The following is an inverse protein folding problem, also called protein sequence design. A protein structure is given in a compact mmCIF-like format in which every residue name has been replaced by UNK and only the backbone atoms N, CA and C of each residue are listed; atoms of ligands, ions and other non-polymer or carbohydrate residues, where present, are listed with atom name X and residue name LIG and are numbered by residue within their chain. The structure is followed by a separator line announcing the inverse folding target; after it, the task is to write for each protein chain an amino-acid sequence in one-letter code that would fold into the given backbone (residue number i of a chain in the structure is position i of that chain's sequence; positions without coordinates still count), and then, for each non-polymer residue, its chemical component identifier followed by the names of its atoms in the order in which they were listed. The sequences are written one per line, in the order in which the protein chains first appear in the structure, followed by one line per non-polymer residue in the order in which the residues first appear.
data_IF_421069491073
#
_entry.id   IF_421069491073
#
_cell.length_a   1.000
_cell.length_b   1.000
_cell.length_c   1.000
_cell.angle_alpha   90.00
_cell.angle_beta   90.00
_cell.angle_gamma   90.00
#
_symmetry.space_group_name_H-M   'P 1'
#
loop_
_entity.id
_entity.type
_entity.pdbx_description
1 polymer ?
#
# COMPACT_ATOMS: atom_id res chain seq x y z
N UNK A 1 -9.02 -9.24 -19.59
CA UNK A 1 -7.52 -9.03 -19.91
C UNK A 1 -6.63 -9.91 -18.62
N UNK A 2 -6.12 -10.63 -18.89
CA UNK A 2 -5.37 -11.55 -17.96
C UNK A 2 -4.12 -10.83 -17.25
N UNK A 3 -4.02 -10.36 -16.54
CA UNK A 3 -2.31 -9.70 -16.35
C UNK A 3 -1.10 -10.45 -16.09
N UNK A 4 -0.48 -10.01 -16.82
CA UNK A 4 0.77 -10.74 -16.85
C UNK A 4 1.63 -10.81 -15.75
N UNK A 5 1.88 -12.37 -15.03
CA UNK A 5 2.20 -12.15 -13.53
C UNK A 5 3.08 -11.40 -13.19
N UNK A 6 3.93 -10.91 -13.53
CA UNK A 6 4.90 -9.80 -13.10
C UNK A 6 4.59 -8.11 -13.39
N UNK A 7 3.16 -7.62 -13.76
CA UNK A 7 2.51 -6.90 -13.94
C UNK A 7 1.89 -6.49 -11.97
N UNK A 8 1.48 -7.67 -11.88
CA UNK A 8 0.55 -7.77 -10.64
C UNK A 8 1.49 -7.72 -9.22
N UNK A 9 2.95 -8.41 -9.36
CA UNK A 9 3.50 -8.54 -8.75
C UNK A 9 4.42 -6.81 -8.56
N UNK A 10 4.30 -6.08 -9.77
CA UNK A 10 5.36 -4.77 -9.46
C UNK A 10 4.10 -4.10 -8.75
N UNK A 11 2.82 -4.48 -9.42
CA UNK A 11 1.85 -3.40 -8.44
C UNK A 11 1.69 -3.38 -7.32
N UNK A 12 1.70 -4.80 -7.00
CA UNK A 12 1.95 -5.57 -5.08
C UNK A 12 3.28 -4.59 -4.42
N UNK A 13 3.93 -4.79 -5.05
CA UNK A 13 5.25 -3.92 -4.32
C UNK A 13 5.26 -2.35 -4.53
N UNK A 14 4.71 -1.72 -5.36
CA UNK A 14 4.33 -0.29 -5.12
C UNK A 14 3.16 -0.13 -4.16
N UNK A 15 2.46 -0.87 -3.98
CA UNK A 15 1.02 -0.56 -3.09
C UNK A 15 1.69 -0.57 -1.79
N UNK A 16 2.57 -1.68 -1.34
CA UNK A 16 3.16 -2.12 -0.05
C UNK A 16 3.76 -1.17 0.22
N UNK A 17 4.66 -0.25 -0.42
CA UNK A 17 5.11 0.99 -0.09
C UNK A 17 4.44 2.15 -0.02
N UNK A 18 3.14 2.21 -0.54
CA UNK A 18 2.40 3.46 0.05
C UNK A 18 1.98 2.93 1.29
N UNK A 19 1.44 2.23 1.27
CA UNK A 19 0.85 1.64 2.85
C UNK A 19 1.78 1.83 3.78
N UNK A 20 3.39 1.63 3.63
CA UNK A 20 4.23 1.59 4.89
C UNK A 20 4.43 3.67 4.72
N UNK A 21 4.31 3.97 3.40
CA UNK A 21 4.23 5.77 3.51
C UNK A 21 2.75 6.41 4.57
N UNK A 22 1.91 5.62 3.95
CA UNK A 22 0.32 6.11 4.74
C UNK A 22 0.74 6.19 6.29
N UNK A 23 1.32 4.83 6.69
CA UNK A 23 1.37 5.05 8.38
C UNK A 23 2.34 5.90 8.93
N UNK A 24 3.51 6.17 7.70
CA UNK A 24 4.19 7.64 8.56
C UNK A 24 3.66 9.00 8.80
N UNK A 25 2.63 8.58 7.88
CA UNK A 25 1.92 10.10 7.65
C UNK A 25 1.01 10.37 8.22
N UNK A 26 0.40 9.19 8.80
CA UNK A 26 -0.95 9.26 10.14
C UNK A 26 0.09 9.73 11.14
N UNK A 27 0.87 8.81 11.55
CA UNK A 27 1.83 9.14 12.32
C UNK A 27 2.38 10.77 12.70
N UNK A 28 2.48 11.20 12.33
CA UNK A 28 2.95 12.89 12.37
C UNK A 28 1.60 14.12 11.80
N UNK A 29 0.72 13.08 11.64
CA UNK A 29 -0.41 14.06 11.25
C UNK A 29 -0.74 14.78 10.24
N UNK A 30 0.02 14.50 9.04
CA UNK A 30 -0.27 14.86 7.67
C UNK A 30 -1.33 14.20 6.40
N UNK A 31 -2.35 14.64 7.31
CA UNK A 31 -3.67 13.77 6.86
C UNK A 31 -3.86 14.69 5.24
N UNK A 32 -4.16 15.48 4.58
CA UNK A 32 -4.08 16.02 3.44
C UNK A 32 -3.26 14.73 2.36
N UNK A 33 -1.79 14.75 2.73
CA UNK A 33 -1.00 13.55 1.83
C UNK A 33 -1.37 12.01 2.08
N UNK A 34 -2.41 11.92 3.59
CA UNK A 34 -2.26 10.35 3.83
C UNK A 34 -3.89 10.09 2.83
N UNK A 35 -4.37 11.12 2.63
CA UNK A 35 -6.01 10.75 1.97
C UNK A 35 -5.02 10.88 0.46
N UNK A 36 -3.98 11.46 0.02
CA UNK A 36 -3.65 11.24 -1.75
C UNK A 36 -3.25 9.90 -1.49
N UNK A 37 -2.62 9.21 -0.60
CA UNK A 37 -1.62 7.95 -0.49
C UNK A 37 -2.80 7.05 -0.48
N UNK A 38 -3.40 6.88 0.57
CA UNK A 38 -4.76 6.19 0.61
C UNK A 38 -5.87 5.88 -0.98
N UNK A 39 -6.09 6.95 -1.56
CA UNK A 39 -6.43 7.64 -3.01
C UNK A 39 -5.35 6.37 -3.73
N UNK A 40 -4.06 6.37 -3.55
CA UNK A 40 -3.50 5.82 -4.98
C UNK A 40 -3.49 4.19 -4.53
N UNK A 41 -3.41 3.77 -3.04
CA UNK A 41 -3.54 2.36 -2.48
C UNK A 41 -5.11 1.80 -3.34
N UNK A 42 -6.23 2.23 -3.23
CA UNK A 42 -7.53 2.01 -3.44
C UNK A 42 -7.48 1.64 -5.48
N UNK A 43 -6.51 2.48 -5.78
CA UNK A 43 -6.40 2.17 -7.33
C UNK A 43 -5.83 1.06 -7.52
N UNK A 44 -4.80 0.89 -6.65
CA UNK A 44 -3.82 -0.03 -6.99
C UNK A 44 -4.54 -1.36 -6.35
N UNK A 45 -5.50 -1.34 -5.24
CA UNK A 45 -6.15 -2.63 -4.93
C UNK A 45 -7.21 -2.77 -6.28
N UNK A 46 -8.13 -2.10 -6.50
CA UNK A 46 -9.19 -2.12 -7.80
C UNK A 46 -8.14 -2.82 -9.35
N UNK A 47 -7.08 -2.52 -9.48
CA UNK A 47 -5.92 -3.12 -10.63
C UNK A 47 -5.73 -4.73 -10.05
N UNK A 48 -5.21 -4.66 -8.89
CA UNK A 48 -4.76 -5.93 -8.63
C UNK A 48 -5.88 -6.61 -8.45
N UNK A 49 -7.08 -6.23 -8.27
CA UNK A 49 -8.51 -6.91 -7.93
C UNK A 49 -8.20 -8.23 -5.88
N UNK A 50 -7.57 -7.50 -5.61
CA UNK A 50 -7.15 -7.63 -4.14
C UNK A 50 -7.09 -6.53 -3.50
N UNK A 51 -7.27 -6.39 -1.93
CA UNK A 51 -7.13 -5.47 -1.02
C UNK A 51 -6.06 -6.06 0.18
N UNK A 52 -5.20 -5.73 0.66
CA UNK A 52 -4.20 -5.98 1.60
C UNK A 52 -4.96 -6.45 2.69
N UNK A 53 -4.96 -7.57 3.51
CA UNK A 53 -5.47 -7.91 4.79
C UNK A 53 -4.48 -7.22 6.08
N UNK A 54 -5.24 -6.99 6.92
CA UNK A 54 -5.01 -5.96 8.51
C UNK A 54 -4.09 -6.49 8.42
N UNK A 55 -3.66 -8.14 8.46
CA UNK A 55 -2.31 -9.19 9.08
C UNK A 55 -0.86 -8.43 8.00
N UNK A 56 -0.85 -8.54 6.54
CA UNK A 56 -0.43 -7.62 5.68
C UNK A 56 0.18 -6.69 5.93
N UNK A 57 -0.95 -5.45 6.34
CA UNK A 57 -0.81 -4.14 6.50
C UNK A 57 0.17 -4.21 7.77
N UNK A 58 0.12 -4.90 8.65
CA UNK A 58 0.87 -4.98 10.23
C UNK A 58 2.23 -5.67 10.17
N UNK A 59 2.35 -6.64 8.74
CA UNK A 59 3.70 -7.24 8.62
C UNK A 59 4.69 -5.96 7.61
N UNK A 60 3.60 -5.30 6.73
CA UNK A 60 4.34 -4.13 5.79
C UNK A 60 5.00 -3.18 6.63
N UNK A 61 4.23 -2.58 7.73
CA UNK A 61 4.71 -1.76 8.81
C UNK A 61 5.90 -2.20 9.52
N UNK A 62 6.02 -3.29 9.58
CA UNK A 62 7.16 -3.91 10.56
C UNK A 62 8.38 -3.88 9.47
N UNK A 63 8.21 -4.64 8.78
CA UNK A 63 9.28 -4.84 7.01
C UNK A 63 9.95 -3.37 6.82
N UNK A 64 9.13 -2.20 7.14
CA UNK A 64 9.59 -1.06 6.39
C UNK A 64 9.85 -0.19 7.55
N UNK A 65 9.90 -0.25 8.72
CA UNK A 65 9.95 0.28 9.70
C UNK A 65 10.04 -0.10 11.44
N UNK A 66 10.03 -1.09 11.74
CA UNK A 66 10.71 -1.56 12.71
C UNK A 66 12.45 -1.48 12.38
N UNK A 67 12.97 -0.30 13.36
CA UNK A 67 14.43 -0.53 14.30
C UNK A 67 14.69 -1.84 14.46
#
# INVERSE_FOLDING_TARGET
MTKVPDETKRLRGVRDVLVGQLALLDAIGEAQAAIELNSAIEILNGRIGETPSAEEMARLQRRYFSD
#
